data_IF_474984138388
#
_entry.id   IF_474984138388
#
_cell.length_a   1.000
_cell.length_b   1.000
_cell.length_c   1.000
_cell.angle_alpha   90.00
_cell.angle_beta   90.00
_cell.angle_gamma   90.00
#
_symmetry.space_group_name_H-M   'P 1'
#
loop_
_entity.id
_entity.type
_entity.pdbx_description
1 polymer ?
#
# COMPACT_ATOMS: atom_id res chain seq x y z
N UNK A 1 0.84 18.93 7.16
CA UNK A 1 0.68 17.67 7.28
C UNK A 1 2.16 17.05 6.80
N UNK A 2 3.02 16.76 7.66
CA UNK A 2 4.13 15.72 7.69
C UNK A 2 3.88 13.91 7.12
N UNK A 3 3.98 13.89 5.63
CA UNK A 3 3.52 12.86 4.93
C UNK A 3 4.92 11.80 4.75
N UNK A 4 6.05 12.59 4.94
CA UNK A 4 7.24 11.88 5.53
C UNK A 4 7.22 10.55 6.75
N UNK A 5 7.97 9.96 6.46
CA UNK A 5 8.86 9.18 7.57
C UNK A 5 9.60 10.20 8.67
N UNK A 6 9.54 8.84 9.84
CA UNK A 6 10.00 9.62 11.01
C UNK A 6 11.62 9.53 10.84
N UNK A 7 12.65 10.34 11.21
CA UNK A 7 14.12 10.26 10.95
C UNK A 7 14.49 9.10 11.86
N UNK A 8 15.41 7.93 10.88
CA UNK A 8 15.72 6.59 11.00
C UNK A 8 14.83 5.45 11.35
N UNK A 9 13.79 5.70 10.40
CA UNK A 9 12.47 4.88 9.81
C UNK A 9 13.24 3.23 9.74
N UNK A 10 12.53 2.49 10.31
CA UNK A 10 12.83 1.02 10.09
C UNK A 10 11.94 0.04 9.65
N UNK A 11 11.52 -1.08 9.42
CA UNK A 11 10.89 -2.33 9.87
C UNK A 11 11.50 -2.78 11.40
N UNK A 12 10.45 -3.34 11.92
CA UNK A 12 10.49 -3.63 13.41
C UNK A 12 9.67 -4.80 13.33
N UNK A 13 9.96 -5.37 14.48
CA UNK A 13 9.28 -6.67 14.92
C UNK A 13 9.08 -6.56 16.27
N UNK A 14 8.00 -6.76 17.14
CA UNK A 14 7.79 -6.76 18.35
C UNK A 14 6.73 -8.13 18.84
N UNK A 15 7.14 -9.19 19.42
CA UNK A 15 6.56 -10.54 20.04
C UNK A 15 6.19 -10.81 21.41
N UNK A 16 4.37 -10.53 21.47
CA UNK A 16 3.80 -11.02 22.43
C UNK A 16 2.59 -11.95 22.18
N UNK A 17 1.89 -11.72 23.38
CA UNK A 17 0.69 -12.88 23.76
C UNK A 17 -0.52 -11.85 23.47
N UNK A 18 -1.84 -12.81 23.26
CA UNK A 18 -2.90 -12.96 23.49
C UNK A 18 -3.58 -13.84 24.38
N UNK A 19 -4.10 -12.71 25.42
CA UNK A 19 -4.90 -13.56 26.68
C UNK A 19 -6.18 -13.27 26.94
N UNK A 20 -7.36 -14.11 26.41
CA UNK A 20 -8.56 -13.98 26.62
C UNK A 20 -9.21 -14.61 27.71
N UNK A 21 -10.35 -13.79 27.84
CA UNK A 21 -11.06 -14.49 28.91
C UNK A 21 -12.52 -13.50 28.86
N UNK A 22 -13.66 -14.51 29.77
CA UNK A 22 -14.91 -13.51 29.27
C UNK A 22 -15.09 -12.39 29.97
N UNK A 23 -14.00 -11.73 30.60
CA UNK A 23 -14.25 -10.67 30.82
C UNK A 23 -13.10 -9.48 29.75
N UNK A 24 -12.58 -10.23 28.62
CA UNK A 24 -12.05 -9.12 27.20
C UNK A 24 -10.83 -9.75 27.09
N UNK A 25 -10.02 -9.08 26.30
CA UNK A 25 -8.62 -9.32 25.55
C UNK A 25 -7.62 -8.52 25.88
N UNK A 26 -6.47 -9.24 26.71
CA UNK A 26 -5.16 -8.79 27.31
C UNK A 26 -4.22 -8.83 26.53
N UNK A 27 -3.48 -8.10 26.09
CA UNK A 27 -1.81 -8.37 25.10
C UNK A 27 -1.40 -8.33 26.66
N UNK A 28 -0.04 -9.26 26.37
CA UNK A 28 0.98 -9.13 26.66
C UNK A 28 2.39 -9.53 26.18
N UNK A 29 3.43 -8.67 27.00
CA UNK A 29 4.96 -9.49 26.37
C UNK A 29 5.18 -8.65 25.36
N UNK A 30 4.81 -7.85 24.73
CA UNK A 30 5.62 -6.96 23.78
C UNK A 30 6.38 -5.97 24.31
N UNK A 31 7.43 -6.27 25.42
CA UNK A 31 8.59 -5.72 25.47
C UNK A 31 9.88 -5.45 24.74
N UNK A 32 9.99 -6.27 23.97
CA UNK A 32 11.49 -6.10 23.45
C UNK A 32 11.06 -5.74 21.24
N UNK A 33 11.33 -5.01 21.06
CA UNK A 33 11.28 -4.16 19.46
C UNK A 33 12.83 -4.53 19.26
N UNK A 34 12.66 -5.85 18.25
CA UNK A 34 13.42 -6.10 17.24
C UNK A 34 13.74 -5.07 15.49
N UNK A 35 14.70 -4.58 15.68
CA UNK A 35 14.71 -4.05 13.93
C UNK A 35 15.15 -4.82 13.46
N UNK A 36 14.45 -5.00 11.87
CA UNK A 36 14.36 -6.48 10.69
C UNK A 36 15.80 -5.93 9.96
N UNK A 37 15.16 -4.66 9.46
CA UNK A 37 15.97 -3.89 8.33
C UNK A 37 15.40 -2.24 7.76
N UNK A 38 16.38 -1.59 7.29
CA UNK A 38 16.42 -0.73 6.87
C UNK A 38 16.39 -0.41 4.88
N UNK A 39 16.25 1.01 4.95
CA UNK A 39 16.29 0.85 3.24
C UNK A 39 17.82 1.06 3.06
N UNK A 40 17.90 0.19 1.65
CA UNK A 40 19.82 0.08 1.60
C UNK A 40 20.53 0.92 0.73
N UNK A 41 19.84 1.99 -0.10
CA UNK A 41 20.30 2.74 -1.23
C UNK A 41 20.34 2.23 -2.05
N UNK A 42 20.25 1.27 -2.67
CA UNK A 42 20.65 0.03 -3.48
C UNK A 42 19.28 -0.09 -4.08
N UNK A 43 18.30 -0.75 -3.50
CA UNK A 43 16.55 -0.68 -4.44
C UNK A 43 15.91 0.15 -3.67
N UNK A 44 16.23 0.70 -2.56
CA UNK A 44 15.24 1.82 -1.75
C UNK A 44 15.66 2.90 -1.12
N UNK A 45 15.14 3.70 -1.45
CA UNK A 45 15.70 5.56 -1.27
C UNK A 45 15.76 5.53 0.87
N UNK A 46 17.39 5.89 0.62
CA UNK A 46 17.33 6.37 1.82
C UNK A 46 17.32 7.79 2.97
N UNK A 47 17.16 7.86 4.06
CA UNK A 47 17.06 9.25 3.88
C UNK A 47 18.26 10.38 3.61
N UNK A 48 19.59 10.25 3.19
CA UNK A 48 20.47 10.55 3.16
C UNK A 48 20.50 10.99 1.34
N UNK A 49 19.40 9.84 0.63
CA UNK A 49 19.20 10.17 -0.76
C UNK A 49 18.35 11.44 -1.07
N UNK A 50 17.16 11.20 0.27
CA UNK A 50 16.04 12.36 0.29
C UNK A 50 15.42 12.05 1.65
N UNK A 51 15.95 13.67 1.83
CA UNK A 51 15.17 13.79 3.32
C UNK A 51 13.56 13.87 3.53
N UNK A 52 12.55 13.22 2.29
CA UNK A 52 11.12 12.98 2.88
C UNK A 52 11.24 12.19 1.93
N UNK A 53 11.96 10.72 2.27
CA UNK A 53 11.79 9.55 2.12
C UNK A 53 10.76 8.39 2.46
N UNK A 54 10.59 7.58 1.80
CA UNK A 54 9.21 6.73 1.85
C UNK A 54 9.88 5.26 2.33
N UNK A 55 9.61 4.72 3.45
CA UNK A 55 9.84 3.12 4.07
C UNK A 55 9.31 2.81 5.07
N UNK A 56 7.80 2.14 5.18
CA UNK A 56 6.96 1.92 5.80
C UNK A 56 6.46 0.54 5.46
N UNK A 57 5.36 0.62 6.49
CA UNK A 57 3.87 -0.65 6.44
C UNK A 57 4.52 -1.79 6.28
N UNK A 58 5.08 -2.48 7.08
CA UNK A 58 5.33 -3.93 6.55
C UNK A 58 3.96 -4.94 6.75
N UNK A 59 3.80 -5.68 5.63
CA UNK A 59 2.62 -6.39 5.20
C UNK A 59 3.26 -8.14 5.13
N UNK A 60 2.93 -8.41 5.90
CA UNK A 60 3.77 -10.40 5.95
C UNK A 60 2.99 -11.16 5.29
N UNK A 61 3.29 -11.91 5.14
CA UNK A 61 2.69 -13.01 4.15
C UNK A 61 3.30 -14.43 3.91
N UNK A 62 2.56 -15.39 3.69
CA UNK A 62 3.08 -16.73 2.88
C UNK A 62 2.99 -17.14 1.38
N UNK A 63 3.58 -16.63 0.71
CA UNK A 63 3.23 -17.37 -0.45
C UNK A 63 2.59 -18.40 -0.95
N UNK A 64 1.23 -18.31 -1.25
CA UNK A 64 0.69 -19.90 -1.78
C UNK A 64 1.18 -20.59 -2.39
N UNK A 65 2.38 -20.62 -3.27
CA UNK A 65 2.65 -21.14 -4.36
C UNK A 65 4.17 -21.70 -4.03
N UNK A 66 5.16 -21.13 -3.56
CA UNK A 66 6.28 -21.67 -2.46
C UNK A 66 6.55 -21.81 -0.79
N UNK A 67 5.53 -21.15 -0.45
CA UNK A 67 5.30 -21.71 0.77
C UNK A 67 6.06 -20.31 1.77
N UNK A 68 6.86 -19.54 1.04
CA UNK A 68 7.95 -18.65 1.84
C UNK A 68 6.89 -17.73 2.31
N UNK A 69 7.68 -16.88 3.63
CA UNK A 69 7.31 -15.90 4.45
C UNK A 69 7.91 -14.97 3.49
N UNK A 70 7.15 -13.86 3.14
CA UNK A 70 7.44 -12.58 2.20
C UNK A 70 6.84 -11.18 3.16
N UNK A 71 7.37 -10.00 2.73
CA UNK A 71 6.74 -8.81 3.37
C UNK A 71 6.76 -7.85 1.94
N UNK A 72 5.67 -7.69 1.48
CA UNK A 72 6.02 -6.15 1.15
C UNK A 72 5.69 -5.11 2.14
N UNK A 73 6.27 -3.99 1.69
CA UNK A 73 6.47 -2.89 2.48
C UNK A 73 5.99 -1.33 1.50
N UNK A 74 5.97 -0.27 2.10
CA UNK A 74 6.11 0.98 0.75
C UNK A 74 7.78 1.24 0.79
N UNK A 75 8.18 1.64 -0.18
CA UNK A 75 9.33 2.58 -0.93
C UNK A 75 9.22 3.29 -1.64
N UNK A 76 10.72 4.02 -1.83
CA UNK A 76 11.14 4.94 -2.74
C UNK A 76 12.14 4.38 -3.31
N UNK A 77 11.59 4.70 -4.85
CA UNK A 77 13.32 3.78 -5.81
C UNK A 77 14.71 4.44 -5.36
N UNK A 78 15.52 3.68 -5.40
CA UNK A 78 16.95 4.43 -4.34
C UNK A 78 17.49 5.58 -5.80
N UNK A 79 18.28 6.57 -5.00
CA UNK A 79 18.95 7.17 -5.79
C UNK A 79 18.57 8.87 -5.26
N UNK A 80 19.52 9.92 -5.32
CA UNK A 80 19.73 11.09 -4.84
C UNK A 80 18.22 11.59 -5.44
N UNK A 81 17.06 12.42 -4.50
CA UNK A 81 15.98 13.20 -4.87
C UNK A 81 16.18 14.05 -6.09
N UNK A 82 15.60 13.94 -7.33
CA UNK A 82 15.57 14.37 -8.31
C UNK A 82 16.35 13.72 -9.37
N UNK A 83 17.19 12.76 -9.10
CA UNK A 83 17.99 12.66 -10.23
C UNK A 83 17.29 11.65 -11.22
N UNK A 84 16.19 11.07 -10.38
CA UNK A 84 15.83 10.01 -11.21
C UNK A 84 15.51 9.96 -12.74
N UNK A 85 15.71 9.48 -13.38
CA UNK A 85 15.09 9.59 -15.33
C UNK A 85 13.40 9.06 -15.57
N UNK A 86 12.74 9.45 -16.08
CA UNK A 86 11.36 8.95 -16.30
C UNK A 86 11.77 8.94 -18.19
N UNK A 87 12.10 7.45 -18.32
CA UNK A 87 12.32 7.23 -19.48
C UNK A 87 11.05 6.71 -20.06
N UNK A 88 11.23 6.00 -21.47
CA UNK A 88 10.42 5.49 -22.50
C UNK A 88 9.55 4.48 -21.53
N UNK A 89 10.57 3.87 -20.53
CA UNK A 89 9.99 2.57 -19.93
C UNK A 89 9.00 3.30 -19.14
N UNK A 90 8.96 4.08 -18.31
CA UNK A 90 8.62 4.70 -17.23
C UNK A 90 7.24 5.34 -17.61
N UNK A 91 7.27 6.52 -18.48
CA UNK A 91 6.37 7.12 -19.64
C UNK A 91 5.30 6.22 -20.07
N UNK A 92 5.99 5.19 -20.49
CA UNK A 92 4.63 4.15 -21.45
C UNK A 92 4.61 4.84 -22.79
N UNK A 93 3.39 4.43 -23.32
CA UNK A 93 2.97 4.75 -24.84
C UNK A 93 2.10 6.20 -24.24
N UNK A 94 2.51 7.48 -24.86
CA UNK A 94 1.54 8.43 -24.79
C UNK A 94 1.38 9.57 -26.16
N UNK A 95 0.45 10.14 -26.20
CA UNK A 95 -0.17 10.18 -27.44
C UNK A 95 1.05 11.68 -27.64
N UNK A 96 0.85 11.65 -28.81
CA UNK A 96 2.41 12.79 -29.30
C UNK A 96 1.86 14.29 -28.60
N UNK A 97 3.05 14.79 -28.24
CA UNK A 97 3.20 16.09 -27.26
C UNK A 97 2.91 16.14 -25.94
N UNK A 98 2.79 15.39 -25.26
CA UNK A 98 2.41 14.59 -24.00
C UNK A 98 3.48 13.89 -23.47
N UNK A 99 5.07 14.07 -24.19
CA UNK A 99 6.24 13.06 -23.52
C UNK A 99 7.48 14.68 -22.53
N UNK A 100 6.60 15.82 -22.28
CA UNK A 100 6.97 16.99 -21.36
C UNK A 100 6.67 15.87 -19.61
N UNK A 101 7.32 15.80 -19.07
CA UNK A 101 7.39 14.67 -17.82
C UNK A 101 7.45 15.99 -16.61
N UNK A 102 7.61 16.95 -16.95
CA UNK A 102 7.85 17.96 -15.98
C UNK A 102 8.61 17.76 -15.03
N UNK A 103 8.07 17.71 -13.50
CA UNK A 103 9.12 17.97 -12.11
C UNK A 103 9.00 16.34 -11.83
N UNK A 104 8.02 15.21 -12.63
CA UNK A 104 7.72 14.06 -12.43
C UNK A 104 8.60 13.45 -11.91
N UNK A 105 10.26 13.47 -11.97
CA UNK A 105 11.10 12.54 -11.56
C UNK A 105 11.10 12.68 -9.87
N UNK A 106 10.48 13.44 -9.37
CA UNK A 106 10.48 14.02 -8.01
C UNK A 106 9.21 12.60 -6.88
N UNK A 107 8.47 11.93 -7.81
CA UNK A 107 7.38 11.03 -7.32
C UNK A 107 8.24 9.70 -7.78
N UNK A 108 8.73 9.26 -7.07
CA UNK A 108 9.35 7.27 -7.12
C UNK A 108 8.98 6.85 -6.33
N UNK A 109 7.63 6.80 -6.05
CA UNK A 109 7.47 5.32 -4.84
C UNK A 109 7.57 3.91 -5.73
N UNK A 110 7.61 3.02 -4.60
CA UNK A 110 7.62 1.96 -5.23
C UNK A 110 7.34 0.83 -4.13
N UNK A 111 6.34 -0.21 -4.56
CA UNK A 111 6.28 -1.29 -3.70
C UNK A 111 7.51 -2.31 -3.72
N UNK A 112 7.96 -2.45 -2.27
CA UNK A 112 9.11 -3.28 -1.72
C UNK A 112 8.96 -4.86 -1.75
N UNK A 113 9.58 -5.05 -1.66
CA UNK A 113 9.66 -6.71 -1.05
C UNK A 113 10.69 -7.37 -0.52
N UNK A 114 10.26 -8.37 0.69
CA UNK A 114 11.19 -9.13 1.52
C UNK A 114 11.25 -10.36 1.63
N UNK A 115 11.97 -11.21 1.44
CA UNK A 115 11.29 -12.72 2.34
C UNK A 115 12.78 -12.56 3.43
N UNK A 116 12.02 -13.75 4.33
CA UNK A 116 12.18 -14.24 5.63
C UNK A 116 13.52 -15.17 5.13
N UNK A 117 14.22 -15.63 5.93
CA UNK A 117 15.37 -16.40 6.10
C UNK A 117 14.48 -18.24 6.09
N UNK A 118 13.32 -17.65 6.89
CA UNK A 118 12.50 -18.92 8.05
C UNK A 118 11.28 -18.95 7.80
N UNK A 119 10.01 -19.52 8.76
CA UNK A 119 8.89 -18.84 9.10
C UNK A 119 8.85 -18.38 10.24
N UNK A 120 10.32 -17.83 11.03
CA UNK A 120 10.06 -17.27 12.05
C UNK A 120 9.94 -15.85 11.86
N UNK A 121 10.36 -15.37 11.19
CA UNK A 121 10.48 -14.02 10.39
C UNK A 121 11.31 -13.33 11.36
N UNK A 122 12.41 -13.72 11.27
CA UNK A 122 13.64 -13.29 12.53
C UNK A 122 14.97 -12.43 11.54
N UNK A 123 14.65 -12.67 9.99
CA UNK A 123 16.10 -12.78 9.63
C UNK A 123 15.35 -12.52 8.02
N UNK A 124 15.80 -11.24 7.44
CA UNK A 124 14.98 -10.91 6.05
C UNK A 124 15.92 -10.30 5.26
N UNK A 125 16.06 -10.80 3.98
CA UNK A 125 16.56 -10.78 2.83
C UNK A 125 15.89 -9.63 1.55
N UNK A 126 16.42 -8.27 1.61
CA UNK A 126 15.70 -7.22 0.93
C UNK A 126 15.52 -7.83 -0.86
N UNK A 127 14.54 -7.77 -1.43
CA UNK A 127 14.83 -7.76 -2.90
C UNK A 127 14.09 -6.74 -3.55
N UNK A 128 14.15 -6.76 -4.93
CA UNK A 128 14.23 -5.94 -6.02
C UNK A 128 12.69 -5.42 -5.67
N UNK A 129 12.27 -4.09 -6.06
CA UNK A 129 10.72 -3.67 -5.99
C UNK A 129 10.19 -4.21 -6.94
N UNK A 130 8.80 -4.96 -6.42
CA UNK A 130 7.81 -5.59 -7.47
C UNK A 130 6.90 -4.47 -8.34
N UNK A 131 6.67 -3.27 -7.82
CA UNK A 131 6.38 -2.25 -8.92
C UNK A 131 7.50 -0.69 -8.55
N UNK A 132 6.73 0.04 -9.52
CA UNK A 132 7.88 1.18 -9.38
C UNK A 132 6.73 2.45 -10.28
N UNK A 133 6.38 3.42 -9.26
CA UNK A 133 5.40 4.77 -9.52
C UNK A 133 6.44 6.19 -10.13
N UNK A 134 7.75 5.59 -10.49
CA UNK A 134 8.86 6.58 -11.11
C UNK A 134 8.14 7.54 -12.29
N UNK A 135 7.85 8.90 -11.85
CA UNK A 135 7.05 9.86 -12.82
C UNK A 135 5.61 9.79 -12.82
N UNK A 136 5.23 9.16 -11.51
CA UNK A 136 3.39 8.43 -11.42
C UNK A 136 2.83 9.72 -10.26
N UNK A 137 3.52 8.87 -8.89
CA UNK A 137 3.35 8.62 -7.49
C UNK A 137 4.01 8.75 -6.37
N UNK A 138 4.55 9.39 -5.72
CA UNK A 138 5.35 9.24 -4.60
C UNK A 138 5.07 8.73 -3.50
N UNK A 139 3.57 7.99 -3.37
CA UNK A 139 3.32 7.07 -2.10
C UNK A 139 2.23 6.04 -3.05
N UNK A 140 3.29 4.76 -3.03
CA UNK A 140 1.78 3.50 -2.79
C UNK A 140 2.35 3.02 -1.54
N UNK A 141 1.45 3.19 -0.65
CA UNK A 141 1.19 3.20 0.56
C UNK A 141 0.45 1.98 1.14
N UNK A 142 0.46 1.06 2.52
CA UNK A 142 0.55 0.36 3.03
C UNK A 142 0.02 -1.17 1.69
N UNK A 143 1.17 -1.42 0.88
CA UNK A 143 0.87 -2.68 0.35
C UNK A 143 0.62 -3.76 1.13
N UNK A 144 -0.22 -4.28 0.22
CA UNK A 144 -0.68 -5.73 0.78
C UNK A 144 -1.26 -6.96 -0.28
N UNK A 145 -1.51 -7.84 0.09
CA UNK A 145 -1.93 -9.00 -0.74
C UNK A 145 -3.46 -9.22 -0.58
N UNK A 146 -4.15 -9.79 -1.51
CA UNK A 146 -5.20 -10.19 -1.52
C UNK A 146 -5.00 -11.79 -2.79
N UNK A 147 -5.04 -13.38 -2.16
CA UNK A 147 -5.03 -13.92 -2.92
C UNK A 147 -6.83 -14.56 -3.65
N UNK A 148 -6.78 -14.64 -4.78
CA UNK A 148 -8.01 -14.97 -5.18
C UNK A 148 -7.94 -15.71 -6.36
N UNK A 149 -8.64 -16.71 -6.73
CA UNK A 149 -8.79 -17.41 -8.09
C UNK A 149 -7.34 -17.84 -8.94
N UNK A 150 -6.18 -17.81 -8.38
CA UNK A 150 -5.12 -18.40 -8.67
C UNK A 150 -4.42 -17.18 -8.69
N UNK A 151 -4.57 -16.29 -8.75
CA UNK A 151 -4.50 -14.60 -8.77
C UNK A 151 -3.82 -14.12 -7.63
N UNK A 152 -2.89 -12.92 -7.66
CA UNK A 152 -2.37 -11.66 -6.55
C UNK A 152 -2.25 -10.68 -7.40
N UNK A 153 -3.41 -10.40 -6.01
CA UNK A 153 -3.81 -8.89 -6.29
C UNK A 153 -3.32 -8.06 -5.15
N UNK A 154 -2.07 -7.39 -5.75
CA UNK A 154 -1.08 -6.27 -4.72
C UNK A 154 -1.96 -5.30 -5.30
N UNK A 155 -2.31 -4.95 -3.80
CA UNK A 155 -3.33 -3.10 -3.05
C UNK A 155 -2.54 -2.37 -2.58
N UNK A 156 -2.64 -1.07 -2.64
CA UNK A 156 -1.58 -0.10 -2.04
C UNK A 156 -2.82 0.95 -2.16
N UNK A 157 -2.60 2.21 -1.40
CA UNK A 157 -3.07 3.19 -1.01
C UNK A 157 -2.32 4.34 -1.73
N UNK A 158 -2.86 5.65 -2.34
CA UNK A 158 -2.58 6.39 -2.64
C UNK A 158 -3.67 7.95 -2.45
N UNK A 159 -2.64 9.47 -2.09
CA UNK A 159 -3.14 10.32 -2.15
C UNK A 159 -3.58 11.17 -3.73
N UNK A 160 -4.00 11.90 -4.05
CA UNK A 160 -4.41 12.67 -5.01
C UNK A 160 -2.98 13.47 -4.95
N UNK A 161 -2.55 14.55 -4.28
CA UNK A 161 -1.90 15.49 -3.89
C UNK A 161 -0.48 14.82 -4.32
N UNK A 162 0.09 13.45 -4.03
CA UNK A 162 1.60 12.80 -4.35
C UNK A 162 1.52 12.70 -5.77
N UNK A 163 0.35 12.92 -6.96
CA UNK A 163 0.54 12.48 -8.26
C UNK A 163 1.92 13.41 -8.71
N UNK A 164 2.23 13.43 -10.14
CA UNK A 164 3.48 13.67 -10.89
C UNK A 164 2.73 14.62 -11.68
N UNK A 165 3.28 15.03 -11.86
CA UNK A 165 2.99 16.53 -13.24
C UNK A 165 2.21 15.68 -14.25
N UNK A 166 1.22 15.98 -14.76
CA UNK A 166 0.27 16.07 -15.51
C UNK A 166 -0.42 14.44 -15.38
N UNK A 167 0.22 13.81 -14.61
CA UNK A 167 -1.12 12.55 -13.79
C UNK A 167 -2.21 12.86 -12.60
N UNK A 168 -3.38 12.39 -12.43
CA UNK A 168 -4.43 12.64 -11.77
C UNK A 168 -4.78 11.46 -11.37
N UNK A 169 -5.08 11.37 -9.76
CA UNK A 169 -6.38 10.31 -9.21
C UNK A 169 -6.45 10.45 -8.13
N UNK A 170 -8.22 9.98 -7.89
CA UNK A 170 -8.60 10.53 -6.26
C UNK A 170 -7.43 9.82 -5.16
N UNK A 171 -7.97 10.02 -4.32
CA UNK A 171 -7.49 9.37 -2.73
C UNK A 171 -8.10 8.01 -2.63
N UNK A 172 -7.14 7.03 -2.73
CA UNK A 172 -8.12 5.53 -2.49
C UNK A 172 -7.05 4.29 -2.66
N UNK A 173 -7.35 3.41 -3.10
CA UNK A 173 -7.20 2.43 -3.20
C UNK A 173 -6.71 2.24 -4.76
N UNK A 174 -5.73 1.83 -4.85
CA UNK A 174 -4.88 1.07 -6.55
C UNK A 174 -4.59 -0.12 -6.30
N UNK A 175 -4.63 -1.07 -7.75
CA UNK A 175 -4.34 -2.01 -7.41
C UNK A 175 -3.76 -2.91 -8.22
N UNK A 176 -2.70 -3.79 -9.15
CA UNK A 176 -2.45 -4.47 -9.50
C UNK A 176 -2.44 -6.04 -9.42
N UNK A 177 -2.85 -7.04 -10.98
CA UNK A 177 -3.19 -8.39 -10.93
C UNK A 177 -2.43 -8.94 -11.56
N UNK A 178 -1.53 -9.77 -11.28
CA UNK A 178 -0.85 -10.77 -11.93
C UNK A 178 -0.91 -12.35 -11.49
N UNK A 179 -0.49 -13.09 -12.04
CA UNK A 179 -0.35 -14.96 -11.74
C UNK A 179 0.54 -15.27 -10.75
N UNK A 180 1.63 -14.46 -10.92
CA UNK A 180 2.92 -14.73 -10.27
C UNK A 180 3.50 -13.34 -9.48
N UNK A 181 4.30 -14.04 -7.69
CA UNK A 181 4.78 -12.93 -6.79
C UNK A 181 5.58 -11.85 -7.61
N UNK A 182 5.89 -12.24 -9.13
CA UNK A 182 7.28 -11.57 -9.27
C UNK A 182 7.09 -11.37 -10.40
N UNK A 183 5.63 -11.44 -10.97
CA UNK A 183 4.75 -10.35 -11.89
C UNK A 183 5.13 -11.48 -13.03
N UNK A 184 4.45 -10.32 -14.64
CA UNK A 184 4.40 -9.60 -14.52
C UNK A 184 2.67 -8.39 -14.31
N UNK A 185 2.85 -7.95 -13.66
CA UNK A 185 1.29 -7.34 -12.89
C UNK A 185 1.07 -6.27 -14.36
N UNK A 186 -0.63 -6.21 -13.61
CA UNK A 186 -1.29 -5.35 -14.80
C UNK A 186 -2.04 -4.48 -13.58
N UNK A 187 -2.06 -3.42 -14.09
CA UNK A 187 -3.11 -1.95 -13.30
C UNK A 187 -4.33 -2.86 -13.03
N UNK A 188 -5.01 -2.58 -11.98
CA UNK A 188 -6.57 -3.01 -12.58
C UNK A 188 -7.58 -1.90 -13.28
N UNK A 189 -8.74 -2.42 -13.25
CA UNK A 189 -9.44 -1.40 -13.86
C UNK A 189 -8.78 -0.52 -14.93
N UNK A 190 -7.86 -0.99 -15.77
CA UNK A 190 -7.46 -0.42 -17.01
C UNK A 190 -6.23 0.96 -16.38
N UNK A 191 -6.45 1.70 -15.31
CA UNK A 191 -5.98 3.01 -14.22
C UNK A 191 -5.01 2.16 -13.44
N UNK A 192 -5.77 1.46 -13.08
CA UNK A 192 -5.22 0.58 -10.97
C UNK A 192 -6.16 1.26 -10.19
N UNK A 193 -6.79 2.29 -10.16
CA UNK A 193 -7.95 2.65 -9.72
C UNK A 193 -8.53 1.16 -9.08
N UNK A 194 -8.86 0.94 -7.96
CA UNK A 194 -10.01 -0.05 -7.79
C UNK A 194 -10.98 0.48 -7.00
N UNK A 195 -10.69 1.38 -5.67
CA UNK A 195 -11.97 2.66 -5.01
C UNK A 195 -11.28 3.63 -4.58
N UNK A 196 -12.18 4.55 -5.14
CA UNK A 196 -11.47 5.95 -5.19
C UNK A 196 -12.69 6.91 -4.06
N UNK A 197 -12.17 7.85 -3.53
CA UNK A 197 -12.72 8.63 -2.61
C UNK A 197 -13.96 9.56 -3.87
N UNK A 198 -14.81 9.96 -3.81
CA UNK A 198 -15.81 10.57 -4.51
C UNK A 198 -15.58 12.25 -4.93
N UNK A 199 -15.45 12.67 -6.09
CA UNK A 199 -15.41 14.07 -6.33
C UNK A 199 -15.54 15.03 -5.06
N UNK A 200 -16.96 14.72 -4.75
CA UNK A 200 -18.05 15.62 -3.98
C UNK A 200 -17.23 15.58 -2.27
N UNK A 201 -16.90 13.89 -1.92
CA UNK A 201 -15.94 13.91 -0.98
C UNK A 201 -13.96 13.62 -0.54
N UNK A 202 -13.42 14.11 -1.75
CA UNK A 202 -12.66 13.83 -1.87
C UNK A 202 -11.55 12.80 -1.04
N UNK A 203 -11.69 13.82 0.86
CA UNK A 203 -10.89 13.37 1.36
C UNK A 203 -11.75 12.52 2.60
N UNK A 204 -12.64 11.62 2.31
CA UNK A 204 -13.66 11.27 3.56
C UNK A 204 -13.13 10.18 4.25
N UNK A 205 -12.54 9.61 3.31
CA UNK A 205 -11.26 7.79 3.82
C UNK A 205 -10.41 7.50 3.54
N UNK A 206 -9.31 7.09 4.29
CA UNK A 206 -8.40 7.01 3.42
C UNK A 206 -7.97 5.64 4.74
N UNK A 207 -6.57 5.00 4.35
CA UNK A 207 -5.90 4.00 5.02
C UNK A 207 -6.38 2.64 4.88
N UNK A 208 -7.17 2.52 3.48
CA UNK A 208 -7.67 1.42 3.02
C UNK A 208 -7.29 0.01 3.44
N UNK A 209 -8.12 -0.79 3.81
CA UNK A 209 -7.23 -2.09 3.74
C UNK A 209 -8.20 -3.35 3.18
N UNK A 210 -7.59 -3.69 2.15
CA UNK A 210 -8.82 -5.03 1.30
C UNK A 210 -8.97 -5.91 1.71
N UNK A 211 -9.82 -6.74 2.49
CA UNK A 211 -8.89 -8.06 3.13
C UNK A 211 -9.86 -9.49 2.41
N UNK A 212 -9.16 -10.69 2.50
CA UNK A 212 -9.19 -11.54 1.92
C UNK A 212 -11.30 -11.90 1.28
N UNK A 213 -11.88 -11.41 2.34
CA UNK A 213 -13.47 -11.82 1.83
C UNK A 213 -14.13 -10.60 1.00
N UNK A 214 -13.21 -9.47 0.53
CA UNK A 214 -13.62 -8.62 -0.48
C UNK A 214 -14.11 -7.53 0.56
N UNK A 215 -14.45 -7.24 1.53
CA UNK A 215 -14.01 -5.97 2.53
C UNK A 215 -13.31 -5.64 2.23
N UNK A 216 -13.53 -3.77 2.25
CA UNK A 216 -12.23 -2.94 2.83
C UNK A 216 -12.95 -2.10 3.96
N UNK A 217 -12.06 -1.83 4.75
CA UNK A 217 -12.08 -1.07 5.87
C UNK A 217 -11.17 0.21 5.44
N UNK A 218 -11.66 1.49 6.17
CA UNK A 218 -10.80 2.86 6.13
C UNK A 218 -11.07 3.65 7.26
N UNK A 219 -10.49 4.55 7.95
CA UNK A 219 -10.53 5.23 8.53
C UNK A 219 -11.34 6.63 7.82
N UNK A 220 -12.10 7.72 8.52
CA UNK A 220 -12.49 9.04 8.17
C UNK A 220 -11.05 9.93 8.56
N UNK A 221 -10.99 10.48 7.76
CA UNK A 221 -10.08 11.80 7.91
C UNK A 221 -10.82 13.43 7.43
N UNK A 222 -11.47 13.50 5.91
CA UNK A 222 -12.33 14.74 6.37
C UNK A 222 -13.64 14.76 5.59
N UNK A 223 -14.58 14.93 6.08
CA UNK A 223 -15.81 14.77 5.73
C UNK A 223 -16.30 16.68 5.29
N UNK A 224 -16.51 16.87 4.19
CA UNK A 224 -17.26 17.98 3.74
C UNK A 224 -18.35 18.44 4.90
N UNK A 225 -18.60 19.58 5.42
CA UNK A 225 -19.61 19.98 6.04
C UNK A 225 -20.33 21.53 5.45
N UNK A 226 -20.71 22.55 6.09
CA UNK A 226 -21.26 23.57 4.96
C UNK A 226 -20.38 24.81 4.78
N UNK A 227 -20.20 25.28 3.21
CA UNK A 227 -19.54 25.79 3.28
C UNK A 227 -18.19 25.14 2.60
N UNK A 228 -16.62 25.66 3.56
CA UNK A 228 -15.38 25.17 2.76
C UNK A 228 -14.84 24.10 4.17
N UNK A 229 -15.62 24.33 5.13
CA UNK A 229 -15.35 23.76 6.11
C UNK A 229 -15.45 22.05 6.37
N UNK A 230 -14.52 21.72 7.22
CA UNK A 230 -14.22 19.32 7.15
C UNK A 230 -14.65 19.71 8.54
N UNK A 231 -15.26 18.54 8.52
CA UNK A 231 -15.41 17.91 10.19
C UNK A 231 -14.33 16.28 10.17
N UNK A 232 -13.50 16.67 11.04
CA UNK A 232 -12.54 15.75 11.02
C UNK A 232 -13.18 14.42 11.61
N UNK A 233 -12.76 13.12 11.12
CA UNK A 233 -13.28 11.76 11.74
C UNK A 233 -11.98 11.36 12.64
N UNK A 234 -11.19 10.27 12.27
CA UNK A 234 -10.40 9.93 13.25
C UNK A 234 -10.81 8.58 13.86
N UNK A 235 -11.80 8.06 13.17
CA UNK A 235 -12.81 7.32 13.67
C UNK A 235 -12.86 5.99 12.13
N UNK A 236 -13.22 4.60 12.28
CA UNK A 236 -13.42 3.54 10.91
C UNK A 236 -14.28 3.91 10.44
N UNK A 237 -14.38 4.25 9.13
CA UNK A 237 -15.79 4.26 8.30
C UNK A 237 -16.84 3.44 7.65
N UNK A 238 -17.71 3.36 7.36
CA UNK A 238 -18.18 1.90 7.23
C UNK A 238 -17.84 1.60 5.88
N UNK A 239 -17.33 -0.32 6.50
CA UNK A 239 -16.94 -0.95 5.29
C UNK A 239 -17.86 -1.16 4.22
N UNK A 240 -17.45 -1.28 2.99
CA UNK A 240 -17.75 -1.53 1.64
C UNK A 240 -16.96 -3.07 1.55
N UNK A 241 -17.71 -3.35 0.23
CA UNK A 241 -17.52 -4.62 -0.12
C UNK A 241 -17.24 -4.30 -1.54
N UNK A 242 -15.58 -4.81 -2.47
CA UNK A 242 -15.28 -4.76 -3.49
C UNK A 242 -16.28 -6.30 -4.08
N UNK A 243 -15.84 -6.67 -4.92
CA UNK A 243 -16.12 -7.98 -6.14
C UNK A 243 -14.68 -7.92 -6.93
N UNK A 244 -13.84 -8.47 -7.06
CA UNK A 244 -12.87 -8.68 -7.79
C UNK A 244 -12.88 -9.93 -9.25
N UNK A 245 -13.48 -9.79 -10.61
CA UNK A 245 -13.04 -10.51 -11.30
C UNK A 245 -12.14 -10.28 -12.77
N UNK A 246 -11.06 -11.17 -12.61
CA UNK A 246 -10.00 -10.84 -13.12
C UNK A 246 -8.85 -9.60 -12.80
N UNK A 247 -8.89 -8.67 -13.81
CA UNK A 247 -8.53 -7.09 -13.66
C UNK A 247 -9.57 -5.87 -13.60
N UNK A 248 -10.55 -6.23 -12.71
CA UNK A 248 -11.56 -5.61 -12.53
C UNK A 248 -12.48 -5.95 -11.16
N UNK A 249 -12.43 -4.21 -10.39
CA UNK A 249 -13.39 -4.39 -9.39
C UNK A 249 -14.25 -3.63 -9.38
N UNK A 250 -15.40 -3.78 -9.04
CA UNK A 250 -16.18 -3.57 -8.37
C UNK A 250 -16.90 -3.19 -7.32
N UNK A 251 -17.58 -1.84 -6.11
CA UNK A 251 -18.39 -1.80 -5.42
C UNK A 251 -19.71 -2.81 -5.31
N UNK A 252 -19.79 -3.49 -4.58
CA UNK A 252 -20.86 -3.75 -4.15
C UNK A 252 -22.19 -3.53 -3.27
N UNK A 253 -21.85 -3.08 -1.95
CA UNK A 253 -22.42 -2.78 -0.83
C UNK A 253 -21.45 -2.00 0.36
N UNK A 254 -22.44 -1.71 1.36
CA UNK A 254 -22.08 -1.09 2.15
C UNK A 254 -22.41 -1.76 3.66
N UNK A 255 -21.11 -1.43 4.69
CA UNK A 255 -21.45 -1.91 5.86
C UNK A 255 -21.50 -1.21 7.01
N UNK A 256 -22.00 -1.27 8.16
CA UNK A 256 -21.51 -0.68 9.59
C UNK A 256 -20.55 -0.26 9.66
N UNK A 257 -20.05 0.86 10.75
CA UNK A 257 -18.78 1.40 10.79
C UNK A 257 -18.28 0.92 11.55
N UNK A 258 -16.76 0.58 10.66
CA UNK A 258 -15.48 -0.29 11.73
C UNK A 258 -16.60 -1.90 11.45
N UNK A 259 -16.87 -2.28 10.77
CA UNK A 259 -17.62 -3.64 10.44
C UNK A 259 -15.83 -4.39 10.11
N UNK A 260 -15.40 -4.62 10.96
CA UNK A 260 -14.13 -6.32 10.47
C UNK A 260 -14.62 -7.37 10.96
N UNK A 261 -15.10 -8.24 10.48
CA UNK A 261 -15.12 -9.86 10.76
C UNK A 261 -14.16 -10.28 11.07
N UNK A 262 -13.93 -11.12 11.91
CA UNK A 262 -13.08 -11.98 12.03
C UNK A 262 -13.01 -12.92 11.00
N UNK A 263 -12.09 -13.16 10.53
CA UNK A 263 -11.90 -14.03 9.31
C UNK A 263 -11.28 -15.90 10.25
N UNK A 264 -12.14 -17.00 9.76
CA UNK A 264 -10.86 -18.02 9.98
C UNK A 264 -9.50 -17.93 9.22
N UNK A 265 -8.77 -18.47 9.63
CA UNK A 265 -7.49 -19.13 8.51
C UNK A 265 -8.22 -19.92 7.63
N UNK A 266 -8.43 -19.27 6.80
CA UNK A 266 -9.36 -20.00 5.56
C UNK A 266 -7.91 -19.99 4.31
N UNK A 267 -7.67 -21.46 4.40
CA UNK A 267 -6.83 -22.07 3.30
C UNK A 267 -7.70 -22.54 2.32
N UNK A 268 -8.16 -21.34 1.00
CA UNK A 268 -9.38 -21.92 0.19
C UNK A 268 -8.17 -23.14 -0.66
N UNK A 269 -9.22 -24.14 -1.11
CA UNK A 269 -8.64 -25.56 -1.41
C UNK A 269 -9.19 -25.21 -2.37
#
# INVERSE_FOLDING_TARGET
YYTCVTPGAAIAKVRGRIVTSDQGVELKDFTQVKKLFEADGTYYQTEAQNSSWNFRDPSPFIDPNDGKLYMVFEGNVAGERGSHTVGVAELGPVPPGHEDVGGARFQVGCIGLAVAKDLSGEEWEILPPLVTAVGVNDQTERPHYVFQDGKYYLFTISHKFTYADGVTGPDGVYGFVGEHLFGPYRPMNASGLVLGNPPEQPFQTYSHCVMPNGLVTSFIDSVPTTGEDYRIGGTEAPTVRILLKGDRSFVQEEYDYGYIPAMKDVTLS
#
